data_IF_467604491593
#
_entry.id   IF_467604491593
#
_cell.length_a   1.000
_cell.length_b   1.000
_cell.length_c   1.000
_cell.angle_alpha   90.00
_cell.angle_beta   90.00
_cell.angle_gamma   90.00
#
_symmetry.space_group_name_H-M   'P 1'
#
loop_
_entity.id
_entity.type
_entity.pdbx_description
1 polymer ?
#
# COMPACT_ATOMS: atom_id res chain seq x y z
N UNK A 1 14.18 -11.94 35.53
CA UNK A 1 14.10 -11.55 34.26
C UNK A 1 12.47 -11.97 33.47
N UNK A 2 11.85 -10.96 34.19
CA UNK A 2 10.05 -11.35 33.82
C UNK A 2 9.36 -9.86 34.05
N UNK A 3 8.90 -9.05 33.21
CA UNK A 3 7.70 -8.24 33.55
C UNK A 3 7.49 -7.10 32.66
N UNK A 4 8.91 -6.75 31.69
CA UNK A 4 8.96 -5.96 30.58
C UNK A 4 8.02 -5.70 29.73
N UNK A 5 7.58 -6.88 29.58
CA UNK A 5 6.43 -7.25 28.59
C UNK A 5 4.85 -6.54 28.96
N UNK A 6 4.83 -6.01 30.28
CA UNK A 6 3.08 -5.52 30.39
C UNK A 6 2.62 -4.89 30.49
N UNK A 7 2.87 -3.71 29.10
CA UNK A 7 2.09 -2.94 28.76
C UNK A 7 1.73 -2.85 27.58
N UNK A 8 2.37 -3.69 26.84
CA UNK A 8 2.02 -3.36 25.49
C UNK A 8 0.62 -3.75 24.70
N UNK A 9 0.03 -4.53 25.10
CA UNK A 9 -1.09 -4.68 25.10
C UNK A 9 -2.27 -3.91 25.50
N UNK A 10 -1.73 -2.88 26.36
CA UNK A 10 -2.61 -1.39 27.16
C UNK A 10 -2.32 -0.67 25.78
N UNK A 11 -1.22 -0.47 25.43
CA UNK A 11 -0.84 0.75 24.36
C UNK A 11 -1.63 0.35 23.36
N UNK A 12 -1.47 -0.52 22.61
CA UNK A 12 -2.09 -1.39 21.45
C UNK A 12 -3.10 -1.21 21.37
N UNK A 13 -4.02 -1.03 22.77
CA UNK A 13 -5.38 -1.25 22.70
C UNK A 13 -5.70 0.73 23.12
N UNK A 14 -4.93 1.61 23.19
CA UNK A 14 -5.05 2.76 23.87
C UNK A 14 -4.98 3.44 22.48
N UNK A 15 -4.09 3.24 21.56
CA UNK A 15 -3.81 3.26 19.81
C UNK A 15 -5.37 3.66 19.31
N UNK A 16 -5.39 1.91 19.21
CA UNK A 16 -6.56 1.61 18.40
C UNK A 16 -7.77 2.34 19.04
N UNK A 17 -8.34 3.06 20.06
CA UNK A 17 -9.31 3.57 20.71
C UNK A 17 -8.80 4.90 20.15
N UNK A 18 -7.74 5.79 20.31
CA UNK A 18 -7.53 6.96 19.82
C UNK A 18 -7.51 7.12 18.10
N UNK A 19 -7.21 6.40 17.64
CA UNK A 19 -7.03 6.54 15.89
C UNK A 19 -8.75 5.93 15.55
N UNK A 20 -9.84 5.53 16.09
CA UNK A 20 -10.78 4.98 15.57
C UNK A 20 -12.05 6.34 16.37
N UNK A 21 -11.24 6.84 17.34
CA UNK A 21 -12.10 8.18 17.87
C UNK A 21 -11.49 9.38 17.01
N UNK A 22 -10.77 9.41 15.98
CA UNK A 22 -10.03 10.05 15.21
C UNK A 22 -9.13 11.25 15.67
N UNK A 23 -8.96 10.75 16.97
CA UNK A 23 -7.67 11.09 17.19
C UNK A 23 -6.21 11.05 17.08
N UNK A 24 -6.14 11.23 16.35
CA UNK A 24 -4.27 10.75 15.17
C UNK A 24 -3.50 11.12 16.11
N UNK A 25 -3.50 12.74 16.46
CA UNK A 25 -1.83 13.25 17.06
C UNK A 25 -2.20 12.70 18.42
N UNK A 26 -2.60 12.41 18.85
CA UNK A 26 -2.97 11.64 20.22
C UNK A 26 -2.31 9.58 19.98
N UNK A 27 -2.46 9.27 19.28
CA UNK A 27 -2.45 8.26 19.16
C UNK A 27 -0.60 8.26 18.76
N UNK A 28 -0.52 9.19 17.68
CA UNK A 28 1.04 9.21 17.31
C UNK A 28 1.97 9.79 18.52
N UNK A 29 1.10 10.75 19.89
CA UNK A 29 2.06 11.03 20.87
C UNK A 29 2.21 9.32 21.62
N UNK A 30 1.01 8.59 21.94
CA UNK A 30 1.25 7.39 22.70
C UNK A 30 2.14 6.37 22.33
N UNK A 31 2.36 6.35 20.64
CA UNK A 31 3.48 5.20 19.98
C UNK A 31 5.37 6.87 20.07
N UNK A 32 5.14 8.00 20.67
CA UNK A 32 6.68 8.80 21.18
C UNK A 32 6.39 8.30 22.54
N UNK A 33 5.60 8.39 23.19
CA UNK A 33 5.59 8.16 24.77
C UNK A 33 6.17 6.69 25.16
N UNK A 34 5.64 5.71 23.94
CA UNK A 34 6.27 4.04 24.24
C UNK A 34 7.52 3.68 23.46
N UNK A 35 7.99 4.43 22.32
CA UNK A 35 9.15 4.62 22.13
C UNK A 35 10.37 4.86 23.05
N UNK A 36 9.97 6.69 23.94
CA UNK A 36 10.70 6.78 24.87
C UNK A 36 11.03 5.95 25.59
N UNK A 37 9.61 4.94 26.29
CA UNK A 37 9.80 4.44 27.84
C UNK A 37 10.58 2.75 27.38
N UNK A 38 10.01 2.16 26.27
CA UNK A 38 10.01 1.21 25.38
C UNK A 38 10.95 0.56 24.72
N UNK A 39 11.40 1.71 23.66
CA UNK A 39 12.25 1.75 22.38
C UNK A 39 11.76 1.52 21.17
N UNK A 40 11.86 1.67 20.22
CA UNK A 40 11.96 1.81 18.58
C UNK A 40 10.74 0.18 18.61
N UNK A 41 11.38 -0.75 18.76
CA UNK A 41 10.64 -2.23 18.99
C UNK A 41 9.35 -2.63 19.51
N UNK A 42 9.28 -1.92 20.57
CA UNK A 42 7.83 -1.84 21.11
C UNK A 42 7.04 -1.21 20.31
N UNK A 43 7.40 0.18 19.78
CA UNK A 43 6.10 0.77 18.72
C UNK A 43 6.16 -0.15 17.58
N UNK A 44 7.16 -1.10 17.14
CA UNK A 44 6.81 -1.87 15.93
C UNK A 44 5.92 -3.37 16.46
N UNK A 45 6.01 -3.72 17.51
CA UNK A 45 4.79 -4.87 18.33
C UNK A 45 3.66 -4.22 18.33
N UNK A 46 3.35 -3.06 18.81
CA UNK A 46 2.33 -2.45 19.15
C UNK A 46 1.45 -2.32 17.50
N UNK A 47 2.38 -1.37 16.37
CA UNK A 47 1.93 -1.74 15.06
C UNK A 47 1.86 -3.20 14.34
N UNK A 48 2.29 -4.30 14.88
CA UNK A 48 2.30 -5.22 14.33
C UNK A 48 0.37 -5.64 15.18
N UNK A 49 0.25 -5.57 16.35
CA UNK A 49 -1.03 -5.96 17.09
C UNK A 49 -2.19 -5.14 16.54
N UNK A 50 -2.20 -4.36 16.05
CA UNK A 50 -3.08 -3.30 15.88
C UNK A 50 -3.99 -3.59 14.72
N UNK A 51 -5.41 -3.62 14.42
CA UNK A 51 -5.83 -4.33 13.05
C UNK A 51 -5.25 -3.31 12.18
N UNK A 52 -5.41 -4.10 10.93
CA UNK A 52 -4.78 -3.25 9.47
C UNK A 52 -5.71 -1.97 9.15
N UNK A 53 -7.04 -1.88 9.15
CA UNK A 53 -8.09 -0.98 8.98
C UNK A 53 -7.65 0.31 10.08
N UNK A 54 -6.95 -0.29 10.91
CA UNK A 54 -6.78 0.81 12.18
C UNK A 54 -5.33 1.12 11.57
N UNK A 55 -4.87 0.63 11.11
CA UNK A 55 -2.83 0.77 10.71
C UNK A 55 -3.32 1.63 9.52
N UNK A 56 -4.25 1.35 8.59
CA UNK A 56 -4.76 2.42 7.35
C UNK A 56 -5.54 3.69 8.03
N UNK A 57 -5.94 3.63 8.84
CA UNK A 57 -6.89 4.63 9.31
C UNK A 57 -5.75 5.92 9.79
N UNK A 58 -4.62 5.38 10.88
CA UNK A 58 -3.45 6.54 11.29
C UNK A 58 -2.83 6.67 10.05
N UNK A 59 -2.15 5.91 9.21
CA UNK A 59 -1.02 6.42 8.34
C UNK A 59 -1.36 7.29 7.81
N UNK A 60 -3.22 7.26 6.88
CA UNK A 60 -3.58 8.07 5.96
C UNK A 60 -4.05 9.25 6.47
N UNK A 61 -4.34 9.80 7.70
CA UNK A 61 -3.68 10.89 8.37
C UNK A 61 -2.53 11.68 8.54
N UNK A 62 -1.77 10.64 8.10
CA UNK A 62 -0.04 11.67 8.34
C UNK A 62 0.97 11.63 6.70
N UNK A 63 -0.11 10.91 5.98
CA UNK A 63 -0.04 11.52 3.92
C UNK A 63 0.61 12.56 3.63
N UNK A 64 1.71 12.90 3.24
CA UNK A 64 1.80 14.34 2.19
C UNK A 64 2.94 15.23 3.41
N UNK A 65 3.77 14.25 4.10
CA UNK A 65 5.00 15.26 4.07
C UNK A 65 5.25 15.22 6.29
N UNK A 66 3.92 14.51 6.77
CA UNK A 66 4.36 15.13 8.39
C UNK A 66 5.16 13.86 8.37
N UNK A 67 6.37 13.75 9.45
CA UNK A 67 7.16 12.61 10.25
C UNK A 67 6.15 11.76 10.89
N UNK A 68 5.41 10.44 10.64
CA UNK A 68 4.68 9.51 11.93
C UNK A 68 5.77 8.44 12.01
N UNK A 69 6.23 8.03 13.69
CA UNK A 69 7.01 7.34 13.52
C UNK A 69 6.36 5.95 12.96
N UNK A 70 4.77 5.75 12.90
CA UNK A 70 3.94 5.02 12.35
C UNK A 70 4.46 4.51 10.98
N UNK A 71 4.62 5.30 10.03
CA UNK A 71 5.12 5.62 8.84
C UNK A 71 6.33 4.74 8.75
N UNK A 72 7.62 5.60 9.36
CA UNK A 72 9.03 4.76 9.93
C UNK A 72 8.96 3.49 10.44
N UNK A 73 8.30 2.86 11.11
CA UNK A 73 8.36 1.77 12.18
C UNK A 73 7.39 0.57 11.83
N UNK A 74 6.56 1.01 10.94
CA UNK A 74 5.65 0.02 10.62
C UNK A 74 6.45 -1.21 9.79
N UNK A 75 5.89 -2.37 10.82
CA UNK A 75 6.18 -3.90 10.30
C UNK A 75 6.13 -3.63 8.55
N UNK A 76 6.77 -4.41 8.00
CA UNK A 76 6.07 -5.04 6.24
C UNK A 76 5.03 -5.65 6.70
N UNK A 77 4.67 -6.43 7.13
CA UNK A 77 3.39 -7.29 7.02
C UNK A 77 2.02 -6.32 7.35
N UNK A 78 2.46 -5.80 8.37
CA UNK A 78 1.23 -5.04 9.11
C UNK A 78 1.07 -3.62 7.93
N UNK A 79 2.00 -3.34 6.85
CA UNK A 79 2.07 -2.21 6.22
C UNK A 79 1.15 -2.95 5.15
N UNK A 80 1.61 -4.08 4.52
CA UNK A 80 0.70 -4.64 3.19
C UNK A 80 -0.47 -4.83 3.43
N UNK A 81 -1.12 -5.69 4.87
CA UNK A 81 -2.20 -5.59 5.29
C UNK A 81 -3.39 -4.67 4.94
N UNK A 82 -2.72 -3.60 5.50
CA UNK A 82 -3.04 -2.10 5.64
C UNK A 82 -3.79 -1.56 4.31
N UNK A 83 -2.91 -2.09 3.39
CA UNK A 83 -3.19 -1.20 2.10
C UNK A 83 -4.22 -1.14 1.42
N UNK A 84 -5.47 -2.59 1.37
CA UNK A 84 -6.45 -2.54 1.36
C UNK A 84 -7.61 -1.39 1.40
N UNK A 85 -7.27 -1.25 3.28
CA UNK A 85 -7.97 -0.36 3.76
C UNK A 85 -8.09 0.85 3.39
N UNK A 86 -6.94 1.67 3.04
CA UNK A 86 -6.80 2.65 2.64
C UNK A 86 -7.99 2.94 1.49
N UNK A 87 -8.15 2.05 0.71
CA UNK A 87 -9.52 2.67 -0.01
C UNK A 87 -10.34 2.46 0.34
N UNK A 88 -10.93 2.82 1.57
CA UNK A 88 -12.03 2.41 2.45
C UNK A 88 -12.42 3.93 2.87
N UNK A 89 -11.48 4.98 2.66
CA UNK A 89 -11.28 5.82 3.29
C UNK A 89 -11.33 6.74 2.16
N UNK A 90 -12.24 6.30 0.72
CA UNK A 90 -12.26 7.52 0.08
C UNK A 90 -14.06 7.14 -0.12
N UNK A 91 -14.74 8.24 -0.40
CA UNK A 91 -16.11 8.23 -0.81
C UNK A 91 -16.23 8.00 -2.58
N UNK A 92 -17.25 7.72 -2.84
CA UNK A 92 -18.07 7.60 -4.41
C UNK A 92 -17.31 8.44 -5.31
N UNK A 93 -17.61 9.93 -4.42
CA UNK A 93 -17.63 11.14 -5.23
C UNK A 93 -16.07 11.18 -5.84
N UNK A 94 -15.15 11.26 -4.53
CA UNK A 94 -13.63 11.09 -4.53
C UNK A 94 -13.23 10.58 -5.56
N UNK A 95 -13.83 9.34 -6.03
CA UNK A 95 -12.95 8.71 -7.09
C UNK A 95 -13.92 9.09 -8.49
N UNK A 96 -14.90 9.25 -8.71
CA UNK A 96 -15.72 10.16 -9.46
C UNK A 96 -15.44 11.35 -10.25
N UNK A 97 -14.94 11.96 -9.57
CA UNK A 97 -14.62 13.23 -9.50
C UNK A 97 -12.94 13.51 -10.16
N UNK A 98 -11.91 13.06 -9.28
CA UNK A 98 -10.64 13.20 -9.73
C UNK A 98 -9.94 11.95 -9.25
N UNK A 99 -9.96 11.10 -9.73
CA UNK A 99 -9.20 9.96 -9.46
C UNK A 99 -8.05 9.93 -9.25
N UNK A 100 -7.15 10.67 -10.15
CA UNK A 100 -5.78 10.91 -10.47
C UNK A 100 -5.38 11.66 -8.84
N UNK A 101 -5.93 12.83 -7.95
CA UNK A 101 -5.59 13.12 -6.85
C UNK A 101 -5.39 11.81 -5.64
N UNK A 102 -6.67 10.66 -5.74
CA UNK A 102 -6.36 9.72 -5.19
C UNK A 102 -4.99 9.05 -5.30
N UNK A 103 -4.66 8.72 -6.44
CA UNK A 103 -3.61 8.04 -6.77
C UNK A 103 -2.71 8.93 -6.29
N UNK A 104 -2.05 10.23 -6.33
CA UNK A 104 -1.16 10.62 -5.89
C UNK A 104 -1.08 10.66 -4.25
N UNK A 105 -1.97 10.75 -3.97
CA UNK A 105 -2.14 10.76 -2.72
C UNK A 105 -1.52 9.43 -2.13
N UNK A 106 -2.05 8.01 -3.08
CA UNK A 106 -1.70 6.55 -2.38
C UNK A 106 -0.06 6.81 -2.62
N UNK A 107 0.65 7.76 -3.82
CA UNK A 107 1.92 7.42 -4.38
C UNK A 107 2.33 8.19 -3.39
N UNK A 108 2.06 9.52 -2.54
CA UNK A 108 2.59 10.57 -1.15
C UNK A 108 3.09 9.18 -0.18
N UNK A 109 2.09 8.75 0.11
CA UNK A 109 1.59 7.70 0.81
C UNK A 109 3.30 6.39 1.20
N UNK A 110 2.53 6.09 -0.19
CA UNK A 110 4.10 4.63 -0.70
C UNK A 110 5.06 5.46 -0.60
N UNK A 111 5.33 6.73 -1.30
CA UNK A 111 6.84 6.87 -1.37
C UNK A 111 7.18 7.27 0.04
N UNK A 112 6.41 8.20 0.96
CA UNK A 112 6.87 8.62 2.49
C UNK A 112 7.36 6.81 3.10
N UNK A 113 6.06 5.80 3.10
CA UNK A 113 6.82 4.63 3.64
C UNK A 113 8.29 3.99 3.09
N UNK A 114 8.29 3.77 1.84
CA UNK A 114 9.04 3.04 1.65
C UNK A 114 10.58 3.87 1.30
N UNK A 115 10.54 4.88 1.33
CA UNK A 115 11.88 6.31 1.16
C UNK A 115 11.97 6.98 2.19
N UNK A 116 11.13 6.59 3.29
CA UNK A 116 11.25 7.40 4.69
C UNK A 116 12.21 7.07 5.47
N UNK A 117 13.35 6.30 4.92
CA UNK A 117 14.55 5.96 5.53
C UNK A 117 15.69 5.04 4.04
N UNK A 118 16.85 5.45 4.67
CA UNK A 118 17.64 4.83 3.97
C UNK A 118 18.26 3.50 3.94
N UNK A 119 17.57 2.89 4.60
CA UNK A 119 17.51 1.34 4.86
C UNK A 119 16.85 0.49 3.93
N UNK A 120 18.06 -0.11 2.62
CA UNK A 120 17.66 -0.43 1.84
C UNK A 120 16.88 -2.01 1.73
N UNK A 121 17.41 -2.35 2.81
CA UNK A 121 16.82 -4.16 3.24
C UNK A 121 15.58 -3.97 3.71
N UNK A 122 15.19 -2.60 4.22
CA UNK A 122 13.75 -2.43 5.01
C UNK A 122 12.68 -2.00 3.86
N UNK A 123 13.23 -1.45 2.66
CA UNK A 123 12.47 -0.82 1.31
C UNK A 123 12.27 -2.08 1.01
N UNK A 124 13.30 -2.59 0.49
CA UNK A 124 13.01 -4.47 -0.23
C UNK A 124 12.20 -5.32 0.23
N UNK A 125 12.30 -5.09 2.00
CA UNK A 125 11.33 -6.03 2.68
C UNK A 125 9.31 -5.75 2.30
N UNK A 126 9.01 -4.23 2.74
CA UNK A 126 8.81 -3.14 2.55
C UNK A 126 7.41 -3.75 1.16
N UNK A 127 8.50 -3.64 -0.26
CA UNK A 127 7.66 -3.74 -1.56
C UNK A 127 7.33 -5.01 -1.57
N UNK A 128 8.49 -6.06 -0.88
CA UNK A 128 8.16 -7.54 -1.44
C UNK A 128 7.04 -8.05 -0.30
N UNK A 129 6.75 -7.57 0.70
CA UNK A 129 5.24 -8.04 1.63
C UNK A 129 4.42 -7.24 1.00
N UNK A 130 4.44 -5.94 0.62
CA UNK A 130 3.27 -5.27 -0.22
C UNK A 130 3.03 -5.85 -1.39
N UNK A 131 3.44 -6.21 -2.38
CA UNK A 131 3.24 -6.94 -3.54
C UNK A 131 2.74 -7.84 -4.07
N UNK A 132 3.28 -9.02 -2.75
CA UNK A 132 2.41 -10.39 -2.51
C UNK A 132 1.24 -10.48 -2.31
N UNK A 133 0.77 -9.17 -2.42
CA UNK A 133 -0.67 -9.19 -1.66
C UNK A 133 -1.47 -9.33 -3.39
N UNK A 134 -2.87 -9.13 -3.46
CA UNK A 134 -3.53 -8.93 -4.78
C UNK A 134 -3.97 -7.05 -4.65
N UNK A 135 -4.14 -7.14 -3.51
CA UNK A 135 -4.82 -5.51 -3.54
C UNK A 135 -3.10 -4.86 -3.57
N UNK A 136 -2.01 -5.30 -2.81
CA UNK A 136 -0.84 -4.00 -3.29
C UNK A 136 -0.33 -4.30 -4.36
N UNK A 137 -0.79 -5.43 -5.49
CA UNK A 137 -0.58 -5.51 -6.30
C UNK A 137 -1.37 -3.91 -7.53
N UNK A 138 -2.68 -4.53 -7.20
CA UNK A 138 -3.26 -3.06 -7.45
C UNK A 138 -3.22 -1.95 -7.37
N UNK A 139 -2.75 -1.67 -5.83
CA UNK A 139 -2.14 -0.31 -5.21
C UNK A 139 -0.86 0.16 -6.26
N UNK A 140 0.10 -0.83 -6.38
CA UNK A 140 1.00 -0.27 -7.01
C UNK A 140 0.22 0.04 -8.82
N UNK A 141 -0.41 -0.54 -9.34
CA UNK A 141 -1.25 -0.44 -10.46
C UNK A 141 -1.62 1.33 -10.26
N UNK A 142 -2.43 1.28 -9.55
CA UNK A 142 -3.32 2.77 -9.05
C UNK A 142 -2.18 3.61 -9.43
N UNK A 143 -0.90 3.66 -8.72
CA UNK A 143 0.37 4.63 -8.61
C UNK A 143 1.08 5.01 -10.37
N UNK A 144 1.16 3.58 -10.61
CA UNK A 144 1.25 3.32 -12.28
C UNK A 144 1.23 3.79 -13.02
N UNK A 145 -0.28 3.91 -13.37
CA UNK A 145 -1.38 4.72 -13.92
C UNK A 145 -1.33 5.98 -14.30
N UNK A 146 -0.42 6.71 -13.03
CA UNK A 146 0.14 8.36 -13.23
C UNK A 146 0.65 8.14 -14.49
N UNK A 147 1.96 7.30 -14.70
CA UNK A 147 3.16 7.61 -15.37
C UNK A 147 2.81 6.60 -16.35
N UNK A 148 2.01 5.89 -17.08
CA UNK A 148 2.04 4.75 -17.97
C UNK A 148 2.66 4.61 -19.06
N UNK A 149 3.20 5.38 -19.85
CA UNK A 149 4.46 5.82 -20.88
C UNK A 149 5.31 4.92 -20.16
N UNK A 150 6.15 5.96 -19.02
CA UNK A 150 6.90 5.37 -18.42
C UNK A 150 7.72 4.30 -17.63
N UNK A 151 6.24 3.58 -17.47
CA UNK A 151 6.33 2.07 -16.98
C UNK A 151 6.22 1.07 -17.88
N UNK A 152 5.99 1.25 -19.04
CA UNK A 152 6.31 0.67 -20.31
C UNK A 152 8.03 0.42 -20.27
N UNK A 153 8.66 2.08 -20.50
CA UNK A 153 10.05 1.88 -20.41
C UNK A 153 10.82 1.58 -19.56
N UNK A 154 10.39 1.36 -18.73
CA UNK A 154 10.74 0.50 -17.33
C UNK A 154 10.92 -0.98 -17.29
N UNK A 155 9.34 -1.19 -17.88
CA UNK A 155 9.71 -2.97 -18.41
C UNK A 155 10.01 -3.25 -19.33
N UNK A 156 10.45 -2.12 -20.21
CA UNK A 156 11.45 -2.42 -21.43
C UNK A 156 13.16 -2.88 -21.09
N UNK A 157 13.33 -1.97 -20.08
CA UNK A 157 14.45 -1.70 -19.17
C UNK A 157 14.58 -2.95 -18.51
N UNK A 158 13.62 -3.66 -17.92
CA UNK A 158 13.49 -4.68 -16.58
C UNK A 158 13.92 -6.04 -17.83
N UNK A 159 13.24 -6.13 -19.03
CA UNK A 159 13.34 -7.24 -19.36
C UNK A 159 14.51 -7.35 -20.25
N UNK A 160 15.35 -6.01 -20.69
CA UNK A 160 16.81 -5.97 -21.37
C UNK A 160 17.93 -6.51 -20.33
N UNK A 161 17.61 -5.99 -19.07
CA UNK A 161 18.73 -5.68 -18.17
C UNK A 161 18.19 -6.81 -17.03
N UNK A 162 16.93 -7.04 -16.61
CA UNK A 162 16.73 -8.23 -15.53
C UNK A 162 16.42 -6.81 -14.39
N UNK A 163 16.43 -7.68 -12.92
CA UNK A 163 16.74 -6.67 -11.75
C UNK A 163 17.44 -5.43 -11.43
N UNK A 164 18.56 -6.13 -12.36
CA UNK A 164 19.91 -5.14 -11.56
C UNK A 164 19.78 -3.48 -12.56
N UNK A 165 18.49 -3.06 -12.71
CA UNK A 165 18.48 -1.64 -13.68
C UNK A 165 19.07 -1.23 -12.37
N UNK A 166 19.48 0.52 -13.05
CA UNK A 166 19.50 1.36 -12.73
C UNK A 166 19.29 2.22 -13.35
N UNK A 167 17.75 2.75 -13.31
CA UNK A 167 16.86 3.85 -14.14
C UNK A 167 17.57 4.48 -14.36
N UNK A 168 18.25 4.87 -15.90
CA UNK A 168 17.95 6.35 -16.18
C UNK A 168 16.58 6.72 -17.03
N UNK A 169 15.56 6.96 -16.51
CA UNK A 169 14.68 7.68 -17.37
C UNK A 169 14.94 8.61 -17.87
N UNK A 170 14.23 9.15 -18.82
CA UNK A 170 14.88 10.34 -19.58
C UNK A 170 13.60 11.50 -19.03
N UNK A 171 12.69 10.96 -18.64
CA UNK A 171 11.29 11.81 -17.64
C UNK A 171 11.39 11.99 -15.91
N UNK A 172 11.62 12.96 -16.09
CA UNK A 172 11.03 13.76 -14.07
C UNK A 172 10.46 12.96 -13.31
N UNK A 173 9.70 12.24 -13.90
CA UNK A 173 8.46 11.45 -13.31
C UNK A 173 9.34 10.66 -11.62
N UNK A 174 8.15 10.90 -10.34
CA UNK A 174 8.45 10.92 -9.43
C UNK A 174 8.09 9.19 -8.89
N UNK A 175 7.43 8.70 -10.05
CA UNK A 175 6.92 7.50 -9.79
C UNK A 175 8.13 6.51 -10.34
N UNK A 176 8.89 6.74 -11.31
CA UNK A 176 9.67 5.88 -11.46
C UNK A 176 10.76 5.17 -10.34
N UNK A 177 11.09 6.19 -10.25
CA UNK A 177 12.30 5.30 -8.64
C UNK A 177 11.66 4.18 -7.72
N UNK A 178 10.34 4.45 -7.62
CA UNK A 178 9.31 3.15 -6.88
C UNK A 178 9.11 2.16 -7.90
N UNK A 179 8.99 2.35 -9.18
CA UNK A 179 8.87 1.37 -9.96
C UNK A 179 9.84 0.39 -10.18
N UNK A 180 11.04 0.75 -10.30
CA UNK A 180 12.52 0.48 -10.27
C UNK A 180 13.17 -0.19 -8.63
N UNK A 181 12.11 0.07 -7.45
CA UNK A 181 12.54 -0.28 -5.98
C UNK A 181 12.09 -1.87 -6.26
N UNK A 182 10.24 -1.47 -6.69
CA UNK A 182 9.78 -2.64 -6.95
C UNK A 182 10.42 -3.47 -7.93
N UNK A 183 10.76 -3.38 -8.74
CA UNK A 183 11.14 -4.40 -10.15
C UNK A 183 12.16 -4.85 -9.08
N UNK A 184 13.52 -4.77 -8.81
CA UNK A 184 14.37 -5.02 -7.75
C UNK A 184 14.37 -6.09 -6.71
N UNK A 185 12.83 -5.59 -5.80
CA UNK A 185 12.70 -6.14 -4.81
C UNK A 185 11.87 -7.42 -4.96
N UNK A 186 11.26 -7.53 -6.05
CA UNK A 186 10.27 -8.22 -6.35
C UNK A 186 9.43 -8.77 -8.21
N UNK A 187 10.69 -9.19 -8.67
CA UNK A 187 9.76 -9.59 -10.01
C UNK A 187 8.14 -10.04 -10.12
N UNK A 188 7.72 -11.04 -8.99
CA UNK A 188 6.20 -11.61 -9.53
C UNK A 188 5.77 -10.44 -9.17
N UNK A 189 5.95 -9.48 -8.31
CA UNK A 189 5.32 -8.32 -7.69
C UNK A 189 5.06 -7.39 -8.58
N UNK A 190 6.28 -6.48 -9.26
CA UNK A 190 6.33 -5.82 -10.62
C UNK A 190 5.27 -6.90 -11.63
N UNK A 191 5.55 -7.95 -12.50
CA UNK A 191 4.68 -8.35 -13.20
C UNK A 191 3.12 -8.18 -12.83
N UNK A 192 3.29 -8.95 -11.34
CA UNK A 192 1.34 -8.71 -11.24
C UNK A 192 1.19 -7.29 -11.10
N UNK A 193 1.66 -6.01 -10.51
CA UNK A 193 1.71 -4.67 -10.89
C UNK A 193 1.26 -4.40 -12.30
N UNK A 194 1.87 -4.93 -12.88
CA UNK A 194 1.85 -4.37 -14.43
C UNK A 194 0.85 -5.15 -14.94
N UNK A 195 0.09 -6.52 -15.19
CA UNK A 195 -0.60 -7.04 -15.35
C UNK A 195 -2.63 -6.57 -15.13
N UNK A 196 -2.25 -5.80 -13.50
CA UNK A 196 -3.41 -5.35 -13.08
C UNK A 196 -3.23 -3.96 -14.15
N UNK A 197 -2.33 -3.02 -14.45
CA UNK A 197 -2.50 -1.81 -15.13
C UNK A 197 -2.81 -2.04 -16.82
N UNK A 198 -1.92 -3.01 -17.29
CA UNK A 198 -2.26 -3.35 -18.37
C UNK A 198 -2.32 -5.18 -18.63
N UNK A 199 -4.10 -5.00 -18.67
CA UNK A 199 -4.68 -6.49 -18.24
C UNK A 199 -4.82 -7.94 -20.07
N UNK A 200 -4.36 -6.36 -20.49
CA UNK A 200 -3.95 -7.53 -22.03
C UNK A 200 -2.84 -7.99 -22.68
N UNK A 201 -1.95 -7.38 -21.72
CA UNK A 201 -0.67 -8.52 -21.82
C UNK A 201 -0.48 -9.73 -20.71
N UNK A 202 -0.13 -10.58 -21.61
CA UNK A 202 -0.18 -11.72 -21.07
C UNK A 202 1.93 -12.53 -20.48
N UNK A 203 2.48 -11.72 -21.49
CA UNK A 203 3.63 -11.29 -21.12
C UNK A 203 4.50 -10.27 -21.24
N UNK A 204 5.65 -9.74 -19.91
CA UNK A 204 6.07 -8.29 -20.19
C UNK A 204 6.52 -7.64 -21.26
N UNK A 205 7.26 -9.36 -21.89
CA UNK A 205 7.90 -9.10 -23.49
C UNK A 205 6.76 -8.42 -24.59
N UNK A 206 5.53 -8.73 -24.47
CA UNK A 206 5.05 -7.96 -25.61
C UNK A 206 4.34 -6.35 -25.49
N UNK A 207 5.35 -5.85 -23.88
CA UNK A 207 4.52 -4.37 -23.67
C UNK A 207 5.75 -3.74 -24.70
N UNK A 208 7.04 -4.72 -24.85
CA UNK A 208 8.13 -4.02 -25.66
C UNK A 208 7.81 -4.00 -27.04
N UNK A 209 6.79 -4.28 -27.43
CA UNK A 209 6.35 -4.20 -29.35
C UNK A 209 5.04 -2.72 -29.12
N UNK A 210 4.80 -2.21 -27.93
CA UNK A 210 3.42 -1.33 -27.73
C UNK A 210 4.13 -0.53 -27.90
N UNK A 211 4.11 0.00 -29.28
CA UNK A 211 4.40 1.70 -29.57
C UNK A 211 3.78 2.52 -29.09
N UNK A 212 3.92 3.59 -27.79
CA UNK A 212 3.19 4.43 -27.82
C UNK A 212 3.82 5.68 -28.53
N UNK A 213 2.42 6.48 -28.98
CA UNK A 213 2.72 7.44 -30.36
C UNK A 213 3.43 8.56 -29.18
N UNK A 214 4.99 9.19 -29.79
CA UNK A 214 4.73 11.09 -29.53
C UNK A 214 4.17 11.73 -30.50
N UNK A 215 3.31 11.45 -31.09
CA UNK A 215 2.17 12.37 -31.58
C UNK A 215 1.01 12.71 -30.67
N UNK A 216 1.07 13.91 -29.88
CA UNK A 216 -0.39 14.20 -29.16
C UNK A 216 -1.65 14.24 -29.84
N UNK A 217 -1.80 14.16 -31.17
CA UNK A 217 -2.88 13.91 -31.93
C UNK A 217 -3.62 12.37 -32.78
N UNK A 218 -2.15 11.93 -32.17
CA UNK A 218 -2.81 10.06 -32.34
C UNK A 218 -3.58 9.58 -31.10
N UNK A 219 -4.55 8.97 -31.34
CA UNK A 219 -5.12 8.64 -30.04
C UNK A 219 -4.27 6.97 -29.86
N UNK A 220 -3.66 7.67 -28.76
CA UNK A 220 -3.15 6.15 -28.04
C UNK A 220 -4.17 5.07 -28.03
N UNK A 221 -3.93 4.32 -27.88
CA UNK A 221 -4.84 2.70 -27.94
C UNK A 221 -5.32 2.86 -26.28
N UNK A 222 -6.40 3.66 -26.05
CA UNK A 222 -6.87 4.04 -24.23
C UNK A 222 -7.68 2.44 -24.16
N UNK A 223 -7.35 1.38 -24.50
CA UNK A 223 -7.76 -0.20 -24.73
C UNK A 223 -6.38 -1.13 -24.07
N UNK A 224 -5.24 -0.41 -24.06
CA UNK A 224 -4.23 -1.33 -23.68
C UNK A 224 -4.05 -1.15 -21.84
N UNK A 225 -4.52 -0.23 -21.38
CA UNK A 225 -4.23 -0.16 -19.83
C UNK A 225 -6.04 0.06 -19.57
N UNK A 226 -5.85 0.02 -17.87
CA UNK A 226 -6.84 0.65 -17.09
C UNK A 226 -6.79 1.60 -16.78
N UNK A 227 -7.49 2.55 -16.39
CA UNK A 227 -7.53 3.92 -16.20
C UNK A 227 -7.71 3.83 -14.69
N UNK A 228 -7.22 4.93 -14.34
CA UNK A 228 -6.91 5.21 -12.22
C UNK A 228 -8.26 4.44 -11.62
N UNK A 229 -8.78 5.23 -12.21
CA UNK A 229 -10.73 5.13 -12.18
C UNK A 229 -11.00 3.50 -11.85
N UNK A 230 -11.04 3.27 -12.50
CA UNK A 230 -11.38 1.69 -13.23
C UNK A 230 -10.28 0.42 -11.38
N UNK A 231 -9.02 1.11 -11.60
CA UNK A 231 -8.14 0.21 -10.82
C UNK A 231 -8.57 0.95 -9.28
N UNK A 232 -8.76 1.76 -8.95
CA UNK A 232 -9.40 2.40 -7.64
C UNK A 232 -10.83 1.45 -7.55
N UNK A 233 -11.40 1.36 -8.07
CA UNK A 233 -12.55 0.62 -8.05
C UNK A 233 -12.55 -0.79 -8.06
N UNK A 234 -11.69 -1.52 -8.49
CA UNK A 234 -11.19 -2.61 -8.33
C UNK A 234 -10.20 -2.84 -6.99
N UNK A 235 -9.58 -1.83 -6.06
CA UNK A 235 -8.86 -2.05 -4.96
C UNK A 235 -9.99 -2.14 -4.12
N UNK A 236 -11.09 -0.96 -4.16
CA UNK A 236 -12.61 -0.77 -3.22
C UNK A 236 -12.79 -2.17 -2.89
N UNK A 237 -13.39 -3.30 -3.82
CA UNK A 237 -13.67 -4.62 -4.06
C UNK A 237 -12.61 -5.85 -3.25
N UNK A 238 -11.49 -5.84 -2.78
CA UNK A 238 -10.37 -5.89 -2.14
C UNK A 238 -10.53 -5.56 -1.00
N UNK A 239 -11.25 -4.86 -0.14
CA UNK A 239 -11.38 -4.19 0.98
C UNK A 239 -11.72 -5.78 1.67
N UNK A 240 -11.14 -5.87 2.96
CA UNK A 240 -11.55 -6.84 3.36
C UNK A 240 -12.80 -6.67 4.51
N UNK A 241 -13.82 -7.55 3.92
CA UNK A 241 -15.55 -7.16 4.98
C UNK A 241 -14.51 -7.45 6.52
N UNK A 242 -15.23 -6.47 7.43
CA UNK A 242 -15.04 -6.75 8.79
C UNK A 242 -15.71 -7.67 9.40
N UNK A 243 -16.83 -8.39 8.95
CA UNK A 243 -17.38 -9.13 9.02
C UNK A 243 -17.17 -10.62 8.79
N UNK A 244 -16.01 -10.55 8.21
CA UNK A 244 -15.63 -11.92 7.83
C UNK A 244 -14.32 -12.24 8.76
N UNK A 245 -13.99 -11.46 10.09
CA UNK A 245 -12.72 -11.32 10.65
C UNK A 245 -13.72 -12.31 11.77
N UNK A 246 -14.29 -12.10 12.41
CA UNK A 246 -15.37 -12.82 13.61
C UNK A 246 -15.72 -14.46 13.35
N UNK A 247 -15.31 -14.78 11.79
CA UNK A 247 -16.19 -16.38 11.06
C UNK A 247 -15.36 -17.12 11.64
N UNK A 248 -14.25 -16.92 12.15
CA UNK A 248 -12.50 -18.24 12.57
C UNK A 248 -12.26 -18.48 13.54
N UNK A 249 -13.13 -17.86 14.86
CA UNK A 249 -13.14 -18.00 16.17
C UNK A 249 -14.80 -18.35 16.84
N UNK A 250 -15.08 -19.81 16.80
CA UNK A 250 -15.93 -20.66 16.79
C UNK A 250 -16.63 -20.33 17.99
N UNK A 251 -18.12 -20.10 17.80
CA UNK A 251 -19.06 -21.03 18.51
C UNK A 251 -20.54 -21.46 17.60
N UNK A 252 -20.51 -23.03 17.39
CA UNK A 252 -21.87 -23.37 17.31
C UNK A 252 -22.98 -23.42 18.14
N UNK A 253 -23.66 -22.09 17.95
CA UNK A 253 -25.01 -22.08 19.03
C UNK A 253 -25.52 -23.79 19.30
N UNK A 254 -25.44 -24.53 19.62
CA UNK A 254 -26.62 -25.05 19.93
C UNK A 254 -27.44 -24.75 20.61
N UNK A 255 -29.01 -24.27 20.71
CA UNK A 255 -30.32 -24.29 20.75
C UNK A 255 -30.13 -23.90 22.67
N UNK A 256 -31.04 -23.08 22.91
CA UNK A 256 -32.23 -23.31 23.21
C UNK A 256 -33.10 -22.16 23.82
N UNK A 257 -34.00 -21.57 23.63
CA UNK A 257 -35.23 -20.52 24.51
C UNK A 257 -36.14 -20.03 23.15
N UNK A 258 -37.14 -20.99 23.33
CA UNK A 258 -38.32 -21.44 24.48
C UNK A 258 -38.25 -20.04 25.31
N UNK A 259 -39.58 -19.24 25.13
CA UNK A 259 -40.37 -18.00 26.20
C UNK A 259 -39.76 -16.62 25.98
N UNK A 260 -40.28 -15.94 25.47
CA UNK A 260 -40.80 -14.49 25.68
C UNK A 260 -40.60 -13.95 24.00
#
# INVERSE_FOLDING_TARGET
>A
MSDEKSNLPAISKQVTELVLAGSLSHAEQAFADAAEQHGDLAVAEVLQNIPPHVTALHMAGFDGGKLSLATLLVPPKAWADSLAYIAATWNEDMIEDDPERIAEGLFNHIHGVVFGTEDEERRRELLQEASATDHGATVFAIVFSLAPKEMLEVAGEVISKGQYITAQSSSDSDVVPLAVALAQASEDGWDRALFELFPEFRHSADLADAEYSDDPDEEEPSVLQRSTKELLYRLRKQVPSTRSASARGGRRNLGTGIFS
#
